data_IF_192140145737
#
_entry.id   IF_192140145737
#
_cell.length_a   1.000
_cell.length_b   1.000
_cell.length_c   1.000
_cell.angle_alpha   90.00
_cell.angle_beta   90.00
_cell.angle_gamma   90.00
#
_symmetry.space_group_name_H-M   'P 1'
#
loop_
_entity.id
_entity.type
_entity.pdbx_description
1 polymer ?
#
# COMPACT_ATOMS: atom_id res chain seq x y z
N UNK A 1 -30.19 -23.70 52.70
CA UNK A 1 -29.87 -24.92 51.96
C UNK A 1 -29.49 -24.74 50.58
N UNK A 2 -30.57 -23.72 49.75
CA UNK A 2 -30.03 -23.05 48.34
C UNK A 2 -29.21 -22.80 47.68
N UNK A 3 -28.99 -21.96 48.60
CA UNK A 3 -27.52 -21.13 48.03
C UNK A 3 -26.20 -22.26 47.78
N UNK A 4 -26.25 -23.46 48.65
CA UNK A 4 -25.29 -24.03 48.59
C UNK A 4 -24.75 -24.91 47.39
N UNK A 5 -26.32 -25.50 46.62
CA UNK A 5 -26.95 -25.97 45.59
C UNK A 5 -26.64 -25.25 44.37
N UNK A 6 -27.08 -23.98 44.22
CA UNK A 6 -26.74 -22.97 43.17
C UNK A 6 -25.15 -22.88 43.31
N UNK A 7 -24.40 -22.74 44.22
CA UNK A 7 -22.85 -22.62 43.86
C UNK A 7 -21.99 -24.06 43.27
N UNK A 8 -22.49 -25.21 43.62
CA UNK A 8 -22.14 -26.45 43.58
C UNK A 8 -22.62 -26.28 41.53
N UNK A 9 -23.62 -25.82 41.44
CA UNK A 9 -24.29 -25.93 39.56
C UNK A 9 -23.33 -25.26 38.88
N UNK A 10 -23.21 -24.00 39.31
CA UNK A 10 -22.42 -22.63 39.14
C UNK A 10 -20.53 -23.08 38.71
N UNK A 11 -19.90 -23.96 39.29
CA UNK A 11 -18.98 -24.46 39.65
C UNK A 11 -18.93 -25.38 38.64
N UNK A 12 -19.87 -26.28 38.04
CA UNK A 12 -19.77 -27.68 37.56
C UNK A 12 -20.24 -26.92 35.89
N UNK A 13 -21.20 -25.54 36.04
CA UNK A 13 -21.20 -24.81 34.43
C UNK A 13 -19.70 -24.29 33.63
N UNK A 14 -19.18 -23.78 34.69
CA UNK A 14 -17.93 -22.90 34.62
C UNK A 14 -16.32 -24.27 33.97
N UNK A 15 -16.92 -25.31 34.81
CA UNK A 15 -15.58 -26.26 34.81
C UNK A 15 -15.21 -26.43 33.26
N UNK A 16 -16.29 -26.82 32.63
CA UNK A 16 -16.27 -27.62 30.96
C UNK A 16 -16.05 -26.49 30.47
N UNK A 17 -16.21 -24.91 30.50
CA UNK A 17 -15.76 -23.80 29.71
C UNK A 17 -14.00 -23.46 29.98
N UNK A 18 -14.05 -23.77 31.50
CA UNK A 18 -12.52 -23.87 31.74
C UNK A 18 -11.63 -24.43 31.08
N UNK A 19 -11.99 -25.51 30.82
CA UNK A 19 -11.26 -26.96 30.17
C UNK A 19 -10.94 -26.26 29.06
N UNK A 20 -11.93 -26.44 28.20
CA UNK A 20 -12.52 -25.95 26.55
C UNK A 20 -11.23 -25.01 26.42
N UNK A 21 -11.53 -24.23 27.02
CA UNK A 21 -10.19 -22.84 26.75
C UNK A 21 -8.90 -22.88 27.19
N UNK A 22 -8.98 -23.72 28.05
CA UNK A 22 -7.56 -24.21 28.63
C UNK A 22 -6.92 -25.54 27.18
N UNK A 23 -7.49 -26.22 26.62
CA UNK A 23 -6.95 -26.96 25.52
C UNK A 23 -7.01 -26.02 24.10
N UNK A 24 -7.76 -24.92 24.61
CA UNK A 24 -7.90 -24.07 22.57
C UNK A 24 -6.46 -23.51 23.23
N UNK A 25 -6.35 -22.72 24.31
CA UNK A 25 -4.89 -22.12 24.29
C UNK A 25 -3.74 -23.36 24.29
N UNK A 26 -3.32 -23.88 24.63
CA UNK A 26 -2.73 -25.35 24.40
C UNK A 26 -2.21 -25.33 22.96
N UNK A 27 -3.30 -25.91 22.65
CA UNK A 27 -3.45 -26.39 21.30
C UNK A 27 -2.81 -25.11 20.51
N UNK A 28 -2.89 -23.43 20.26
CA UNK A 28 -2.79 -22.31 19.45
C UNK A 28 -1.23 -22.01 19.87
N UNK A 29 -0.53 -22.57 20.69
CA UNK A 29 0.98 -22.73 21.51
C UNK A 29 1.57 -23.48 20.55
N UNK A 30 1.09 -25.04 20.64
CA UNK A 30 1.40 -26.24 19.87
C UNK A 30 1.84 -25.69 18.56
N UNK A 31 0.91 -25.05 17.79
CA UNK A 31 0.33 -24.67 16.24
C UNK A 31 1.68 -23.22 15.60
N UNK A 32 1.63 -22.41 16.98
CA UNK A 32 2.75 -21.26 17.38
C UNK A 32 4.20 -21.83 17.05
N UNK A 33 4.37 -22.69 17.97
CA UNK A 33 5.84 -23.53 17.82
C UNK A 33 6.07 -23.84 16.79
N UNK A 34 5.34 -25.05 16.04
CA UNK A 34 5.68 -25.65 14.89
C UNK A 34 5.38 -24.61 13.72
N UNK A 35 4.27 -23.90 13.48
CA UNK A 35 4.83 -22.81 12.74
C UNK A 35 6.29 -21.58 12.63
N UNK A 36 6.57 -21.62 14.05
CA UNK A 36 7.97 -20.75 14.17
C UNK A 36 9.17 -21.85 13.88
N UNK A 37 8.87 -23.27 14.24
CA UNK A 37 9.59 -24.13 13.87
C UNK A 37 10.05 -24.26 12.03
N UNK A 38 9.00 -24.61 11.27
CA UNK A 38 8.64 -24.55 9.99
C UNK A 38 9.59 -23.66 9.59
N UNK A 39 9.39 -21.68 9.54
CA UNK A 39 9.75 -20.60 9.18
C UNK A 39 11.58 -20.55 9.75
N UNK A 40 11.83 -21.53 10.42
CA UNK A 40 13.52 -21.35 11.02
C UNK A 40 14.33 -22.71 10.34
N UNK A 41 12.91 -23.49 9.91
CA UNK A 41 13.74 -24.74 9.08
C UNK A 41 13.78 -24.69 7.51
N UNK A 42 12.57 -24.18 7.40
CA UNK A 42 12.45 -23.91 5.76
C UNK A 42 13.47 -22.49 4.90
N UNK A 43 14.72 -23.20 5.52
CA UNK A 43 15.82 -22.14 4.97
C UNK A 43 15.69 -21.94 3.62
N UNK A 44 15.42 -23.07 2.69
CA UNK A 44 14.88 -23.26 1.27
C UNK A 44 14.02 -23.28 0.45
N UNK A 45 13.02 -22.63 1.17
CA UNK A 45 11.94 -22.25 0.35
C UNK A 45 11.35 -20.76 0.21
N UNK A 46 12.33 -20.10 0.02
CA UNK A 46 12.69 -18.43 0.32
C UNK A 46 11.79 -18.14 -1.20
N UNK A 47 11.66 -18.62 -2.26
CA UNK A 47 11.18 -18.27 -3.75
C UNK A 47 9.73 -18.20 -4.30
N UNK A 48 9.49 -18.85 -3.69
CA UNK A 48 7.67 -19.55 -3.85
C UNK A 48 6.51 -18.39 -3.63
N UNK A 49 7.17 -17.54 -2.63
CA UNK A 49 5.98 -16.62 -1.64
C UNK A 49 6.63 -14.85 -1.84
N UNK A 50 7.81 -14.42 -2.57
CA UNK A 50 8.55 -13.20 -3.04
C UNK A 50 7.06 -12.12 -4.03
N UNK A 51 6.64 -11.29 -3.61
CA UNK A 51 6.35 -10.56 -4.34
C UNK A 51 7.04 -9.62 -5.04
N UNK A 52 7.21 -9.89 -6.14
CA UNK A 52 8.02 -9.49 -7.55
C UNK A 52 8.54 -8.17 -6.99
N UNK A 53 9.48 -8.00 -6.59
CA UNK A 53 10.08 -6.54 -6.06
C UNK A 53 10.84 -6.22 -7.38
N UNK A 54 10.07 -5.11 -8.04
CA UNK A 54 10.80 -4.42 -9.06
C UNK A 54 11.70 -3.75 -8.54
N UNK A 55 13.17 -3.60 -8.59
CA UNK A 55 13.80 -2.40 -7.56
C UNK A 55 14.04 -1.51 -9.07
N UNK A 56 13.85 -0.25 -8.83
CA UNK A 56 13.71 0.52 -9.81
C UNK A 56 15.00 1.89 -8.85
N UNK A 57 15.94 2.50 -10.14
CA UNK A 57 17.01 3.24 -9.71
C UNK A 57 16.44 4.95 -9.54
N UNK A 58 16.50 5.50 -8.34
CA UNK A 58 15.86 6.93 -8.91
C UNK A 58 16.59 7.81 -9.22
N UNK A 59 16.32 8.51 -10.32
CA UNK A 59 17.27 9.01 -11.05
C UNK A 59 16.93 10.45 -10.79
N UNK A 60 17.49 11.59 -10.04
CA UNK A 60 17.05 12.87 -9.63
C UNK A 60 17.10 13.47 -10.88
N UNK A 61 15.91 14.32 -12.04
CA UNK A 61 15.67 14.95 -12.75
C UNK A 61 16.55 16.29 -12.42
N UNK A 62 17.33 16.77 -13.66
CA UNK A 62 18.37 18.11 -13.58
C UNK A 62 17.62 18.87 -13.67
N UNK A 63 15.97 19.40 -13.95
CA UNK A 63 15.56 20.54 -13.95
C UNK A 63 13.99 20.32 -13.94
N UNK A 64 13.00 20.77 -13.78
CA UNK A 64 11.56 20.70 -13.62
C UNK A 64 10.58 20.51 -15.33
N UNK A 65 10.42 19.68 -15.05
CA UNK A 65 9.60 18.73 -15.86
C UNK A 65 8.20 19.39 -16.04
N UNK A 66 7.64 19.86 -17.27
CA UNK A 66 6.48 19.76 -17.24
C UNK A 66 5.50 19.09 -18.14
N UNK A 67 4.56 18.53 -17.99
CA UNK A 67 3.37 17.81 -18.58
C UNK A 67 2.45 17.91 -18.92
N UNK A 68 1.61 18.13 -20.30
CA UNK A 68 0.12 18.87 -20.04
C UNK A 68 -0.62 17.63 -21.06
N UNK A 69 -2.17 17.87 -20.61
CA UNK A 69 -2.65 17.06 -21.08
C UNK A 69 -3.33 17.08 -22.97
N UNK A 70 -2.23 17.97 -23.59
CA UNK A 70 -2.54 17.85 -25.14
C UNK A 70 -2.57 16.28 -25.67
N UNK A 71 -3.30 15.85 -27.14
CA UNK A 71 -2.95 15.08 -27.54
C UNK A 71 -1.47 14.71 -28.32
N UNK A 72 -0.96 15.59 -27.95
CA UNK A 72 0.14 15.86 -28.57
C UNK A 72 1.27 15.49 -27.69
N UNK A 73 1.33 15.90 -26.45
CA UNK A 73 1.87 15.49 -25.15
C UNK A 73 1.48 13.92 -24.75
N UNK A 74 0.40 13.70 -24.75
CA UNK A 74 -0.28 12.46 -24.12
C UNK A 74 -0.63 11.30 -25.03
N UNK A 75 -0.65 10.05 -24.45
CA UNK A 75 -1.44 9.06 -25.08
C UNK A 75 -2.36 8.03 -24.10
N UNK A 76 -3.34 7.17 -24.30
CA UNK A 76 -3.95 6.70 -23.58
C UNK A 76 -3.66 5.33 -23.49
N UNK A 77 -2.76 4.71 -22.65
CA UNK A 77 -2.60 3.34 -22.86
C UNK A 77 -3.51 2.56 -21.93
N UNK A 78 -3.64 1.06 -22.07
CA UNK A 78 -4.39 0.13 -21.52
C UNK A 78 -3.21 -0.47 -20.67
N UNK A 79 -3.53 -0.20 -19.45
CA UNK A 79 -2.26 -1.01 -18.44
C UNK A 79 -3.03 -2.14 -17.33
N UNK A 80 -3.29 -3.30 -17.69
CA UNK A 80 -3.69 -4.05 -16.59
C UNK A 80 -5.72 -3.88 -16.92
N UNK A 81 -6.29 -3.61 -17.91
CA UNK A 81 -7.55 -3.56 -18.23
C UNK A 81 -8.02 -1.98 -17.69
N UNK A 82 -7.12 -1.09 -17.25
CA UNK A 82 -7.53 -0.04 -16.86
C UNK A 82 -6.73 1.61 -17.89
N UNK A 83 -7.64 1.96 -18.40
CA UNK A 83 -7.07 3.29 -19.41
C UNK A 83 -6.42 3.83 -18.25
N UNK A 84 -4.85 4.30 -18.59
CA UNK A 84 -3.79 5.19 -18.42
C UNK A 84 -3.45 6.23 -19.13
N UNK A 85 -3.29 7.73 -18.49
CA UNK A 85 -2.38 8.93 -19.69
C UNK A 85 -1.03 8.52 -19.42
N UNK A 86 -0.69 8.16 -20.33
CA UNK A 86 1.22 8.19 -20.38
C UNK A 86 1.21 9.45 -20.95
N UNK A 87 2.11 9.94 -20.72
CA UNK A 87 2.76 11.52 -20.83
C UNK A 87 4.17 11.00 -21.47
N UNK A 88 4.20 10.95 -23.37
CA UNK A 88 4.96 10.67 -23.90
C UNK A 88 6.09 11.46 -24.35
N UNK A 89 5.76 12.90 -23.91
CA UNK A 89 6.55 14.13 -24.09
C UNK A 89 6.55 14.87 -23.20
N UNK A 90 7.79 15.55 -22.38
CA UNK A 90 7.72 16.45 -22.16
C UNK A 90 7.16 17.93 -22.75
N UNK A 91 6.46 18.83 -22.57
CA UNK A 91 6.10 20.05 -23.03
C UNK A 91 7.41 21.10 -23.28
N UNK A 92 8.24 20.95 -22.15
CA UNK A 92 9.12 21.80 -22.41
C UNK A 92 10.07 21.06 -21.48
N UNK A 93 11.82 21.82 -21.95
CA UNK A 93 12.76 21.42 -20.80
C UNK A 93 13.12 22.91 -20.20
N UNK A 94 13.15 23.07 -18.96
CA UNK A 94 13.97 24.12 -18.17
C UNK A 94 12.53 25.15 -17.72
N UNK A 95 11.28 24.51 -17.68
CA UNK A 95 10.40 25.98 -17.36
C UNK A 95 9.90 25.53 -15.76
N UNK A 96 10.58 26.37 -15.16
CA UNK A 96 10.13 27.12 -14.15
C UNK A 96 9.37 28.05 -14.00
N UNK A 97 8.07 28.10 -13.36
CA UNK A 97 7.30 29.69 -12.87
C UNK A 97 7.81 29.54 -11.52
N UNK A 98 8.54 30.52 -11.24
CA UNK A 98 9.50 31.64 -10.24
C UNK A 98 8.71 32.28 -9.60
N UNK A 99 8.49 32.20 -8.24
CA UNK A 99 7.31 33.43 -7.12
C UNK A 99 6.16 33.01 -7.28
N UNK A 100 5.24 31.62 -7.53
CA UNK A 100 4.14 31.13 -7.91
C UNK A 100 3.60 30.83 -6.57
N UNK A 101 2.79 31.38 -6.19
CA UNK A 101 1.87 30.92 -4.57
C UNK A 101 1.73 29.59 -5.24
N UNK A 102 1.83 28.07 -4.58
CA UNK A 102 1.65 26.65 -4.88
C UNK A 102 -0.61 26.68 -4.62
N UNK A 103 -0.89 25.94 -5.14
CA UNK A 103 -2.13 25.36 -5.30
C UNK A 103 -3.30 26.55 -6.00
N UNK A 104 -2.43 27.69 -6.41
CA UNK A 104 -3.64 28.54 -7.15
C UNK A 104 -3.76 28.24 -8.41
N UNK A 105 -5.20 28.46 -8.57
CA UNK A 105 -5.72 28.08 -9.95
C UNK A 105 -5.50 29.73 -10.77
N UNK A 106 -5.39 29.01 -12.21
CA UNK A 106 -5.69 30.57 -12.78
C UNK A 106 -4.29 31.88 -12.85
N UNK A 107 -3.69 31.32 -11.85
CA UNK A 107 -2.50 32.38 -11.43
C UNK A 107 -2.10 33.15 -12.91
N UNK A 108 -2.13 34.32 -12.97
CA UNK A 108 -1.40 35.54 -14.47
C UNK A 108 -0.13 35.02 -14.86
N UNK A 109 0.49 34.61 -13.85
CA UNK A 109 1.93 34.22 -14.42
C UNK A 109 2.32 32.61 -15.10
N UNK A 110 1.19 31.95 -15.42
CA UNK A 110 0.74 31.01 -16.50
C UNK A 110 0.58 31.14 -17.94
N UNK A 111 0.37 32.64 -18.05
CA UNK A 111 0.12 33.31 -19.38
C UNK A 111 1.73 33.36 -19.34
N UNK A 112 2.84 33.52 -19.20
CA UNK A 112 3.88 34.09 -19.30
C UNK A 112 4.56 32.12 -19.79
N UNK A 113 4.23 31.41 -19.32
CA UNK A 113 4.82 29.26 -19.30
C UNK A 113 4.56 29.51 -21.37
N UNK A 114 6.10 29.17 -21.58
CA UNK A 114 6.17 29.31 -22.81
C UNK A 114 5.21 27.57 -23.58
N UNK A 115 4.42 26.68 -22.91
CA UNK A 115 3.97 25.65 -23.20
C UNK A 115 2.47 26.31 -23.47
N UNK A 116 2.13 27.56 -23.38
CA UNK A 116 0.86 27.77 -23.07
C UNK A 116 0.55 29.36 -23.79
N UNK A 117 1.93 29.49 -24.46
CA UNK A 117 1.70 30.38 -25.52
C UNK A 117 0.99 29.77 -26.74
N UNK A 118 -0.07 30.05 -27.13
CA UNK A 118 -0.72 29.48 -28.56
C UNK A 118 -0.10 30.37 -29.54
N UNK A 119 0.98 29.44 -30.46
CA UNK A 119 1.02 29.92 -31.72
C UNK A 119 0.06 30.09 -32.65
#
# INVERSE_FOLDING_TARGET
>A
MQSLNEAQLLIHKLSRPIGEIVTLILENILLAKKYKEKLVNSSDDRDSNRIPQKTGAFIPLRERLTVCVDEKCTEIINDNGEQRINYKSNCHVGCSLHRVVQECIGHPIIKRCRALRKT
#
